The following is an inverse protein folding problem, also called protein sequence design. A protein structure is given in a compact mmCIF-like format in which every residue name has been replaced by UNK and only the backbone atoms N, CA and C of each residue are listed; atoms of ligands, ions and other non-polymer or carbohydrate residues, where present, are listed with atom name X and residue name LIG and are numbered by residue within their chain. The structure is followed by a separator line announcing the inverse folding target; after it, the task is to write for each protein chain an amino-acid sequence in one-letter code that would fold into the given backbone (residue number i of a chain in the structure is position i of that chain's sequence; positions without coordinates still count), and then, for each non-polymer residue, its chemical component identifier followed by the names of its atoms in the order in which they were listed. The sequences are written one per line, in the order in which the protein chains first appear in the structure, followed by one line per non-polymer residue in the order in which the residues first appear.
data_IF_027372836797
#
_entry.id   IF_027372836797
#
_cell.length_a   1.000
_cell.length_b   1.000
_cell.length_c   1.000
_cell.angle_alpha   90.00
_cell.angle_beta   90.00
_cell.angle_gamma   90.00
#
_symmetry.space_group_name_H-M   'P 1'
#
loop_
_entity.id
_entity.type
_entity.pdbx_description
1 polymer ?
#
# COMPACT_ATOMS: atom_id res chain seq x y z
N UNK A 1 6.20 18.97 15.44
CA UNK A 1 5.75 19.05 14.01
C UNK A 1 7.22 19.42 12.60
N UNK A 2 8.01 20.19 12.86
CA UNK A 2 9.45 20.35 12.44
C UNK A 2 9.94 19.06 12.52
N UNK A 3 10.22 18.75 13.54
CA UNK A 3 10.73 17.10 13.19
C UNK A 3 10.22 15.51 11.82
N UNK A 4 8.47 15.74 12.42
CA UNK A 4 8.12 15.09 11.30
C UNK A 4 8.68 15.80 9.87
N UNK A 5 8.52 16.75 9.75
CA UNK A 5 8.72 17.47 8.62
C UNK A 5 9.98 17.72 8.20
N UNK A 6 11.13 17.11 8.46
CA UNK A 6 12.25 17.06 8.29
C UNK A 6 12.42 15.53 8.15
N UNK A 7 12.25 14.63 8.59
CA UNK A 7 12.26 12.93 8.69
C UNK A 7 11.40 12.10 8.06
N UNK A 8 10.50 13.22 7.62
CA UNK A 8 9.29 12.11 7.46
C UNK A 8 9.43 11.03 5.95
N UNK A 9 10.14 11.66 4.73
CA UNK A 9 10.62 11.07 3.88
C UNK A 9 11.13 9.61 4.36
N UNK A 10 12.09 9.45 5.80
CA UNK A 10 12.28 8.38 6.09
C UNK A 10 11.28 7.55 6.47
N UNK A 11 10.50 8.11 7.05
CA UNK A 11 9.01 7.05 7.78
C UNK A 11 8.37 6.76 6.76
N UNK A 12 8.53 7.59 5.59
CA UNK A 12 7.66 7.00 4.19
C UNK A 12 8.07 5.59 3.69
N UNK A 13 9.95 5.81 4.05
CA UNK A 13 10.79 4.24 3.20
C UNK A 13 10.43 3.19 4.14
N UNK A 14 10.62 4.01 5.46
CA UNK A 14 10.49 2.62 6.37
C UNK A 14 9.05 1.98 6.71
N UNK A 15 8.33 2.79 6.47
CA UNK A 15 7.23 1.76 6.19
C UNK A 15 6.56 1.08 5.34
N UNK A 16 6.88 1.68 4.24
CA UNK A 16 6.91 1.16 2.97
C UNK A 16 7.50 -0.63 2.99
N UNK A 17 8.89 -0.04 3.50
CA UNK A 17 10.08 -1.39 3.21
C UNK A 17 9.38 -2.27 4.21
N UNK A 18 9.18 -2.10 5.36
CA UNK A 18 8.62 -2.90 6.44
C UNK A 18 7.37 -3.64 5.99
N UNK A 19 6.08 -2.86 5.07
CA UNK A 19 5.08 -3.47 4.98
C UNK A 19 5.08 -4.42 3.95
N UNK A 20 5.90 -3.86 2.97
CA UNK A 20 6.88 -4.46 1.78
C UNK A 20 7.29 -6.03 1.93
N UNK A 21 7.96 -6.38 3.37
CA UNK A 21 8.38 -7.38 3.65
C UNK A 21 8.01 -8.47 4.84
N UNK A 22 6.89 -7.63 5.30
CA UNK A 22 6.34 -8.24 6.75
C UNK A 22 5.83 -9.29 5.56
N UNK A 23 4.71 -9.97 4.66
CA UNK A 23 4.06 -10.98 4.10
C UNK A 23 5.04 -11.60 4.03
N UNK A 24 6.35 -11.77 3.54
CA UNK A 24 7.41 -12.39 3.33
C UNK A 24 8.47 -13.27 4.75
N UNK A 25 8.44 -12.12 5.41
CA UNK A 25 9.25 -12.51 6.67
C UNK A 25 8.32 -13.82 7.52
N UNK A 26 7.19 -13.00 7.82
CA UNK A 26 6.04 -13.85 8.88
C UNK A 26 5.60 -15.04 7.68
N UNK A 27 5.29 -15.16 6.51
CA UNK A 27 4.74 -15.96 5.71
C UNK A 27 5.84 -17.34 5.68
N UNK A 28 7.08 -16.88 5.51
CA UNK A 28 7.85 -18.09 5.91
C UNK A 28 8.31 -18.96 7.19
N UNK A 29 7.72 -18.52 8.25
CA UNK A 29 7.45 -18.94 9.58
C UNK A 29 6.24 -19.85 9.67
N UNK A 30 5.02 -19.38 8.52
CA UNK A 30 4.04 -20.43 8.86
C UNK A 30 3.84 -21.24 7.81
N UNK A 31 4.35 -22.77 8.19
CA UNK A 31 4.62 -23.84 7.30
C UNK A 31 3.08 -24.04 6.19
N UNK A 32 1.83 -23.73 6.55
CA UNK A 32 0.63 -23.75 6.56
C UNK A 32 0.40 -22.98 5.43
N UNK A 33 1.02 -22.07 5.40
CA UNK A 33 0.88 -20.98 4.55
C UNK A 33 1.83 -20.80 3.05
N UNK A 34 0.80 -20.77 2.08
CA UNK A 34 1.48 -20.99 0.39
C UNK A 34 1.09 -19.58 -0.30
N UNK A 35 2.71 -18.70 -0.19
CA UNK A 35 2.49 -17.16 -0.67
C UNK A 35 2.08 -17.05 -1.75
N UNK A 36 1.92 -18.13 -2.84
CA UNK A 36 2.19 -18.24 -4.10
C UNK A 36 -0.04 -17.86 -4.58
N UNK A 37 -0.37 -19.03 -3.94
CA UNK A 37 -1.92 -19.07 -3.65
C UNK A 37 -2.74 -18.70 -3.35
N UNK A 38 -2.02 -18.16 -1.64
CA UNK A 38 -3.13 -17.82 -0.69
C UNK A 38 -2.56 -16.02 -0.43
N UNK A 39 -4.00 -15.40 0.00
CA UNK A 39 -3.52 -14.01 0.02
C UNK A 39 -3.19 -13.46 1.62
N UNK A 40 -2.27 -12.40 1.27
CA UNK A 40 -1.52 -11.59 2.85
C UNK A 40 -2.25 -11.63 3.95
N UNK A 41 -3.88 -11.41 3.44
CA UNK A 41 -4.95 -10.88 4.89
C UNK A 41 -4.58 -12.63 5.71
N UNK A 42 -4.31 -13.80 5.25
CA UNK A 42 -4.53 -14.83 5.75
C UNK A 42 -3.39 -14.76 6.99
N UNK A 43 -2.42 -14.24 6.38
CA UNK A 43 -1.10 -14.28 7.70
C UNK A 43 -1.51 -13.40 8.82
N UNK A 44 -2.67 -12.92 8.83
CA UNK A 44 -3.74 -12.02 10.02
C UNK A 44 -4.51 -12.51 10.23
N UNK A 45 -5.28 -13.76 9.68
CA UNK A 45 -6.24 -14.54 10.49
C UNK A 45 -6.19 -14.88 11.90
N UNK A 46 -7.51 -14.88 12.43
CA UNK A 46 -7.98 -15.38 13.72
C UNK A 46 -6.91 -16.82 14.34
N UNK A 47 -6.55 -17.50 13.39
CA UNK A 47 -6.36 -18.58 13.36
C UNK A 47 -4.78 -19.07 13.11
N UNK A 48 -4.17 -17.91 12.76
CA UNK A 48 -3.03 -18.21 12.04
C UNK A 48 -1.96 -17.98 12.90
N UNK A 49 -1.34 -18.89 13.23
CA UNK A 49 0.04 -18.98 14.01
C UNK A 49 0.85 -17.65 14.20
N UNK A 50 0.93 -17.20 13.22
CA UNK A 50 2.05 -15.82 13.00
C UNK A 50 1.17 -14.81 12.99
N UNK A 51 -0.30 -14.54 13.28
CA UNK A 51 -1.28 -13.47 12.64
C UNK A 51 -0.61 -12.15 14.52
N UNK A 52 0.22 -12.56 15.39
CA UNK A 52 0.54 -11.44 15.94
C UNK A 52 1.89 -10.92 15.20
N UNK A 53 2.42 -11.65 14.93
CA UNK A 53 3.79 -10.80 14.72
C UNK A 53 3.30 -10.01 13.13
N UNK A 54 2.57 -10.23 12.43
CA UNK A 54 1.64 -9.90 11.24
C UNK A 54 1.23 -8.87 11.54
N UNK A 55 0.48 -8.88 12.31
CA UNK A 55 -0.60 -7.88 12.67
C UNK A 55 0.15 -6.65 13.84
N UNK A 56 1.31 -6.49 14.26
CA UNK A 56 2.13 -5.93 14.97
C UNK A 56 2.90 -4.81 13.63
N UNK A 57 3.36 -5.93 12.57
CA UNK A 57 4.30 -5.31 12.03
C UNK A 57 3.64 -3.91 11.01
N UNK A 58 2.58 -4.80 10.77
CA UNK A 58 1.40 -3.97 9.59
C UNK A 58 0.98 -2.78 9.90
N UNK A 59 0.67 -2.74 11.33
CA UNK A 59 0.39 -1.36 12.51
C UNK A 59 1.67 -0.62 12.35
N UNK A 60 2.67 -0.92 12.92
CA UNK A 60 4.30 -0.39 12.81
C UNK A 60 4.36 0.09 11.15
N UNK A 61 3.87 -0.49 10.34
CA UNK A 61 4.20 0.03 8.86
C UNK A 61 3.43 1.44 8.79
N UNK A 62 1.88 0.98 9.03
CA UNK A 62 0.91 2.03 8.88
C UNK A 62 1.22 3.70 10.14
N UNK A 63 2.06 3.14 11.04
CA UNK A 63 2.04 4.53 11.54
C UNK A 63 3.25 4.90 11.39
N UNK A 64 4.22 4.54 10.47
CA UNK A 64 5.48 5.04 9.95
C UNK A 64 4.64 5.93 8.69
N UNK A 65 3.49 5.53 7.93
CA UNK A 65 3.23 6.31 7.01
C UNK A 65 2.44 7.16 7.35
N UNK A 66 1.76 7.07 8.46
CA UNK A 66 1.15 8.71 9.02
C UNK A 66 1.95 9.60 9.64
N UNK A 67 3.19 9.08 10.51
CA UNK A 67 4.12 10.27 10.26
C UNK A 67 4.81 10.17 9.74
N UNK A 68 5.01 10.10 7.93
CA UNK A 68 5.33 10.87 7.15
C UNK A 68 4.61 11.99 6.10
N UNK A 69 3.44 12.05 6.79
CA UNK A 69 2.20 12.61 6.18
C UNK A 69 2.53 14.24 6.42
N UNK A 70 2.99 14.71 7.16
CA UNK A 70 3.10 16.31 7.17
C UNK A 70 4.21 16.77 6.44
N UNK A 71 5.45 15.94 6.11
CA UNK A 71 6.69 16.09 4.95
C UNK A 71 5.99 16.18 3.35
N UNK A 72 5.07 14.88 3.20
CA UNK A 72 4.58 15.26 2.13
C UNK A 72 3.77 16.25 2.25
N UNK A 73 2.72 16.54 2.62
CA UNK A 73 2.05 17.73 2.91
C UNK A 73 2.66 19.20 2.60
N UNK A 74 3.65 19.38 3.53
CA UNK A 74 4.81 20.33 3.08
C UNK A 74 5.18 20.51 1.73
N UNK A 75 5.75 19.56 0.84
CA UNK A 75 6.23 19.76 -0.60
C UNK A 75 5.82 19.86 -1.59
N UNK A 76 4.29 19.29 -1.41
CA UNK A 76 3.27 19.50 -2.60
C UNK A 76 2.65 20.94 -2.47
N UNK A 77 2.25 21.22 -0.77
CA UNK A 77 1.45 22.70 -0.79
C UNK A 77 2.39 23.75 -1.47
N UNK A 78 3.19 23.71 -1.43
CA UNK A 78 4.08 24.49 -2.12
C UNK A 78 3.55 24.81 -3.79
N UNK A 79 3.02 23.68 -4.48
CA UNK A 79 2.47 23.84 -5.53
C UNK A 79 1.23 24.03 -5.95
N UNK A 80 0.72 23.05 -4.68
CA UNK A 80 -1.21 22.96 -4.80
C UNK A 80 -1.63 22.58 -3.29
N UNK A 81 -2.33 23.35 -2.53
CA UNK A 81 -3.08 22.72 -1.53
C UNK A 81 -4.08 21.54 -1.80
N UNK A 82 -5.02 21.67 -2.72
CA UNK A 82 -5.45 20.64 -2.96
C UNK A 82 -4.77 19.28 -3.29
N UNK A 83 -3.79 19.92 -4.11
CA UNK A 83 -3.07 18.44 -4.49
C UNK A 83 -2.16 17.49 -3.92
N UNK A 84 -1.89 18.29 -2.33
CA UNK A 84 -1.09 18.21 -1.19
C UNK A 84 -2.13 17.70 -0.53
N UNK A 85 -3.41 17.90 0.26
CA UNK A 85 -4.62 16.92 0.69
C UNK A 85 -4.51 15.69 -0.27
N UNK A 86 -5.08 16.15 -1.19
CA UNK A 86 -4.98 14.62 -2.20
C UNK A 86 -4.14 13.43 -2.06
N UNK A 87 -3.09 14.03 -1.76
CA UNK A 87 -1.39 12.77 -2.04
C UNK A 87 -1.66 11.94 -0.61
N UNK A 88 -1.44 13.50 0.52
CA UNK A 88 -1.84 12.90 2.07
C UNK A 88 -2.62 12.13 2.28
N UNK A 89 -4.42 11.87 1.62
CA UNK A 89 -5.25 11.53 2.23
C UNK A 89 -5.25 10.12 1.65
N UNK A 90 -4.03 10.17 -0.02
CA UNK A 90 -4.20 8.43 -0.34
C UNK A 90 -3.33 7.34 0.14
N UNK A 91 -1.93 8.14 1.09
CA UNK A 91 -0.90 6.93 1.86
C UNK A 91 -1.49 6.91 3.11
N UNK A 92 -2.53 8.51 3.77
CA UNK A 92 -3.12 8.32 4.97
C UNK A 92 -4.13 7.14 4.80
N UNK A 93 -4.88 6.87 3.86
CA UNK A 93 -6.24 6.23 3.34
C UNK A 93 -5.32 4.61 3.77
N UNK A 94 -4.17 4.61 2.51
CA UNK A 94 -3.37 3.26 2.74
C UNK A 94 -2.83 2.54 4.17
N UNK A 95 -2.15 4.02 4.60
CA UNK A 95 -1.45 3.59 6.33
C UNK A 95 -2.50 3.13 7.28
N UNK A 96 -3.63 3.93 6.93
CA UNK A 96 -4.79 3.75 8.79
C UNK A 96 -5.58 2.65 8.36
N UNK A 97 -6.17 2.67 6.72
CA UNK A 97 -7.19 1.56 6.93
C UNK A 97 -6.34 -0.06 6.62
N UNK A 98 -5.59 -0.10 5.47
CA UNK A 98 -4.87 -0.77 4.73
C UNK A 98 -3.59 -1.51 5.48
N UNK A 99 -3.62 -0.67 6.39
CA UNK A 99 -2.36 -1.32 7.73
C UNK A 99 -2.48 -1.67 8.94
N UNK A 100 -3.27 -0.15 9.59
CA UNK A 100 -3.58 -0.22 11.07
C UNK A 100 -5.00 -0.45 11.25
N UNK A 101 -6.17 -0.54 10.83
CA UNK A 101 -7.58 -1.12 10.63
C UNK A 101 -7.44 -2.54 10.44
N UNK A 102 -6.47 -2.97 9.05
CA UNK A 102 -6.15 -4.60 8.85
C UNK A 102 -5.70 -5.19 10.23
N UNK A 103 -4.36 -4.16 10.51
CA UNK A 103 -3.85 -5.32 11.89
C UNK A 103 -4.97 -5.58 13.18
N UNK A 104 -5.75 -4.10 13.53
CA UNK A 104 -6.53 -4.49 14.61
C UNK A 104 -7.78 -4.85 14.58
N UNK A 105 -8.52 -5.07 13.52
CA UNK A 105 -9.59 -5.96 12.67
C UNK A 105 -9.22 -7.24 11.96
N UNK A 106 -8.36 -8.39 12.77
CA UNK A 106 -8.11 -9.28 12.07
C UNK A 106 -9.71 -10.19 10.73
N UNK A 107 -9.52 -10.86 10.08
CA UNK A 107 -10.27 -11.76 9.12
C UNK A 107 -10.48 -12.70 9.75
N UNK A 108 -11.57 -13.59 10.09
CA UNK A 108 -11.79 -14.78 10.52
C UNK A 108 -12.83 -15.96 9.55
N UNK A 109 -12.10 -16.71 8.63
CA UNK A 109 -12.25 -17.62 7.88
C UNK A 109 -12.94 -18.63 8.63
N UNK A 110 -13.08 -18.83 9.46
CA UNK A 110 -13.96 -19.86 10.02
C UNK A 110 -15.27 -19.24 10.45
N UNK A 111 -15.84 -17.91 10.99
CA UNK A 111 -16.87 -17.48 11.30
C UNK A 111 -17.08 -16.07 9.85
N UNK A 112 -17.91 -16.47 8.73
CA UNK A 112 -17.93 -15.76 8.26
C UNK A 112 -19.28 -14.86 8.52
N UNK A 113 -18.97 -13.06 8.12
CA UNK A 113 -19.91 -12.19 8.22
C UNK A 113 -19.44 -11.43 9.34
N UNK A 114 -18.61 -11.68 10.70
CA UNK A 114 -18.34 -10.39 11.75
C UNK A 114 -18.11 -9.15 11.02
N UNK A 115 -18.06 -8.68 11.92
CA UNK A 115 -18.23 -7.06 11.71
C UNK A 115 -16.76 -6.36 12.37
N UNK A 116 -15.75 -7.39 12.23
CA UNK A 116 -14.12 -6.95 12.45
C UNK A 116 -14.10 -7.64 10.75
N UNK A 117 -14.72 -8.34 10.08
CA UNK A 117 -14.07 -9.03 8.78
C UNK A 117 -14.47 -8.09 7.87
N UNK A 118 -16.01 -7.47 8.26
CA UNK A 118 -16.38 -6.21 7.63
C UNK A 118 -15.63 -5.37 7.51
N UNK A 119 -14.89 -4.76 8.56
CA UNK A 119 -14.00 -3.12 8.80
C UNK A 119 -13.36 -4.09 8.37
N UNK A 120 -12.47 -5.16 8.31
CA UNK A 120 -11.21 -5.60 7.77
C UNK A 120 -11.19 -5.04 6.17
N UNK A 121 -12.60 -6.14 5.21
CA UNK A 121 -12.79 -5.71 4.14
C UNK A 121 -12.87 -4.07 3.34
N UNK A 122 -13.57 -3.83 4.07
CA UNK A 122 -14.39 -2.47 3.81
C UNK A 122 -13.09 -1.29 3.82
N UNK A 123 -11.98 -1.57 4.81
CA UNK A 123 -11.03 -0.89 5.30
C UNK A 123 -9.67 -1.05 4.39
N UNK A 124 -9.38 -2.55 4.21
CA UNK A 124 -8.43 -2.68 2.98
C UNK A 124 -9.04 -2.33 1.78
N UNK A 125 -10.32 -1.96 1.52
CA UNK A 125 -10.49 -1.85 0.32
C UNK A 125 -10.46 -0.21 -0.34
N UNK A 126 -10.58 0.53 0.62
CA UNK A 126 -10.79 1.90 1.22
C UNK A 126 -8.96 2.33 0.92
N UNK A 127 -8.53 1.57 1.63
CA UNK A 127 -6.72 1.83 1.79
C UNK A 127 -5.90 1.49 0.65
N UNK A 128 -6.67 0.50 0.10
CA UNK A 128 -5.79 -0.53 -1.63
C UNK A 128 -6.26 0.64 -2.60
N UNK A 129 -7.12 1.27 -2.64
CA UNK A 129 -7.98 2.44 -3.45
C UNK A 129 -6.99 2.96 -3.26
N UNK A 130 -6.61 4.32 -1.91
CA UNK A 130 -5.60 5.23 -2.43
C UNK A 130 -4.63 4.42 -2.74
N UNK A 131 -4.23 3.34 -2.29
CA UNK A 131 -2.80 3.54 -2.72
C UNK A 131 -2.30 3.17 -4.32
N UNK A 132 -3.21 2.31 -4.75
CA UNK A 132 -3.69 2.23 -6.42
C UNK A 132 -3.61 3.56 -6.95
N UNK A 133 -4.18 4.12 -6.77
CA UNK A 133 -4.51 6.17 -7.72
C UNK A 133 -3.35 6.60 -7.50
N UNK A 134 -2.49 6.50 -6.27
CA UNK A 134 -1.49 7.63 -5.85
C UNK A 134 -1.10 7.99 -7.44
N UNK A 135 0.22 6.91 -8.43
CA UNK A 135 0.57 7.15 -9.17
C UNK A 135 -0.26 8.15 -10.05
N UNK A 136 -1.13 7.83 -10.53
CA UNK A 136 -2.81 8.66 -11.67
C UNK A 136 -2.44 10.20 -10.62
N UNK A 137 -2.72 10.31 -9.06
CA UNK A 137 -2.81 11.74 -8.77
C UNK A 137 -1.57 12.34 -9.24
N UNK A 138 -0.56 11.76 -8.87
CA UNK A 138 1.22 12.24 -8.77
C UNK A 138 1.29 12.76 -10.32
N UNK A 139 1.17 12.00 -11.25
CA UNK A 139 1.01 11.87 -12.73
C UNK A 139 0.12 13.11 -13.43
N UNK A 140 -1.03 13.57 -13.25
CA UNK A 140 -1.82 14.62 -13.07
C UNK A 140 -0.42 16.32 -12.37
N UNK A 141 -0.43 16.02 -11.17
CA UNK A 141 0.39 16.85 -10.52
C UNK A 141 1.54 17.47 -10.86
N UNK A 142 2.31 16.79 -11.23
CA UNK A 142 3.56 16.43 -11.92
C UNK A 142 3.49 17.65 -13.70
N UNK A 143 2.22 16.74 -14.30
CA UNK A 143 1.99 17.45 -15.88
C UNK A 143 1.90 19.12 -15.45
N UNK A 144 1.13 19.28 -14.11
CA UNK A 144 1.09 20.55 -14.05
C UNK A 144 1.73 22.05 -13.61
N UNK A 145 2.52 21.29 -12.78
CA UNK A 145 3.37 22.23 -11.91
C UNK A 145 5.12 20.96 -11.49
N UNK A 146 5.26 20.46 -12.00
CA UNK A 146 6.97 20.06 -11.89
C UNK A 146 7.18 19.10 -13.42
N UNK A 147 8.24 18.51 -13.46
CA UNK A 147 9.30 18.20 -14.27
C UNK A 147 8.60 16.87 -15.28
N UNK A 148 8.29 17.10 -16.51
CA UNK A 148 7.98 16.08 -17.60
C UNK A 148 8.19 14.98 -17.31
N UNK A 149 10.26 14.48 -16.57
CA UNK A 149 10.63 13.70 -16.52
C UNK A 149 9.57 12.69 -15.26
N UNK A 150 9.34 13.69 -14.35
CA UNK A 150 8.34 13.33 -12.88
C UNK A 150 7.12 12.76 -13.73
N UNK A 151 6.29 13.93 -14.42
CA UNK A 151 5.14 13.44 -15.02
C UNK A 151 5.12 12.06 -16.25
N UNK A 152 6.24 11.58 -16.56
CA UNK A 152 6.53 10.17 -17.44
C UNK A 152 6.57 9.08 -16.20
N UNK A 153 7.80 10.05 -15.41
CA UNK A 153 7.98 8.51 -14.46
C UNK A 153 6.64 7.98 -13.88
N UNK A 154 5.76 8.63 -13.20
CA UNK A 154 4.58 8.71 -12.30
C UNK A 154 2.92 8.05 -13.24
N UNK A 155 3.28 8.69 -14.57
CA UNK A 155 2.37 7.75 -15.41
C UNK A 155 2.86 6.64 -15.99
N UNK A 156 3.93 6.25 -16.03
CA UNK A 156 4.43 4.69 -16.57
C UNK A 156 3.74 3.95 -14.94
N UNK A 157 4.16 4.52 -13.85
CA UNK A 157 4.08 3.60 -12.33
C UNK A 157 2.48 3.31 -12.77
N UNK A 158 1.72 4.36 -12.84
CA UNK A 158 0.09 4.47 -12.59
C UNK A 158 0.05 3.59 -14.21
N UNK A 159 0.12 3.14 -15.16
CA UNK A 159 -0.07 2.52 -16.26
C UNK A 159 0.41 0.79 -15.31
N UNK A 160 1.40 0.60 -15.09
CA UNK A 160 2.15 -0.45 -13.92
C UNK A 160 1.21 -0.90 -13.12
N UNK A 161 0.73 -0.03 -12.57
CA UNK A 161 -0.04 -0.26 -11.21
C UNK A 161 -1.50 -1.00 -11.59
N UNK A 162 -1.82 -0.39 -12.60
CA UNK A 162 -3.63 -0.81 -13.16
C UNK A 162 -3.36 -1.99 -14.02
N UNK A 163 -2.50 -2.59 -14.44
CA UNK A 163 -1.97 -3.62 -15.64
C UNK A 163 -1.86 -4.54 -14.49
N UNK A 164 -1.28 -4.75 -13.29
CA UNK A 164 -1.02 -5.59 -11.79
C UNK A 164 -2.37 -5.40 -11.61
N UNK A 165 -2.65 -4.52 -10.86
CA UNK A 165 -4.44 -4.41 -10.18
C UNK A 165 -5.31 -5.70 -11.26
N UNK A 166 -5.58 -4.65 -12.67
CA UNK A 166 -6.57 -5.77 -13.41
C UNK A 166 -6.73 -7.67 -13.51
N UNK A 167 -4.32 -7.44 -13.49
CA UNK A 167 -4.21 -9.13 -13.40
C UNK A 167 -4.61 -9.64 -11.91
N UNK A 168 -4.56 -9.11 -10.84
CA UNK A 168 -4.97 -9.45 -9.46
C UNK A 168 -6.63 -9.42 -9.28
N UNK A 169 -7.26 -8.76 -10.04
CA UNK A 169 -8.79 -8.95 -10.11
C UNK A 169 -9.68 -10.02 -11.27
N UNK A 170 -8.66 -9.99 -11.87
CA UNK A 170 -8.71 -11.27 -12.72
C UNK A 170 -8.56 -12.47 -12.01
N UNK A 171 -7.47 -12.70 -11.53
CA UNK A 171 -7.56 -13.66 -10.61
C UNK A 171 -8.30 -13.82 -9.18
N UNK A 172 -9.34 -12.80 -8.97
CA UNK A 172 -9.97 -13.17 -8.21
C UNK A 172 -11.18 -13.46 -8.54
N UNK A 173 -11.40 -13.59 -10.29
CA UNK A 173 -12.53 -14.36 -10.80
C UNK A 173 -12.59 -15.86 -10.08
N UNK A 174 -13.89 -16.54 -9.52
CA UNK A 174 -13.55 -18.01 -9.27
C UNK A 174 -13.49 -18.92 -10.28
N UNK A 175 -14.07 -18.32 -11.36
CA UNK A 175 -14.22 -19.39 -12.96
C UNK A 175 -12.67 -18.75 -13.17
N UNK A 176 -12.01 -18.08 -12.95
CA UNK A 176 -10.41 -18.16 -13.94
C UNK A 176 -9.63 -18.98 -12.91
N UNK A 177 -9.71 -18.98 -11.27
CA UNK A 177 -9.11 -19.44 -11.04
C UNK A 177 -8.71 -20.96 -10.87
N UNK A 178 -9.20 -21.50 -11.74
CA UNK A 178 -9.26 -23.13 -12.26
C UNK A 178 -8.12 -23.25 -13.43
N UNK A 179 -7.62 -21.77 -13.99
CA UNK A 179 -6.76 -22.07 -14.83
C UNK A 179 -5.77 -21.18 -14.60
N UNK A 180 -3.97 -21.82 -14.53
CA UNK A 180 -2.86 -21.48 -14.94
C UNK A 180 -2.98 -20.17 -15.59
N UNK A 181 -2.04 -19.33 -15.41
CA UNK A 181 -1.95 -18.63 -13.93
C UNK A 181 -2.47 -18.11 -13.02
N UNK A 182 -3.80 -17.80 -13.15
CA UNK A 182 -4.94 -17.16 -12.26
C UNK A 182 -5.47 -17.79 -11.26
N UNK A 183 -5.13 -19.49 -10.71
CA UNK A 183 -5.07 -20.17 -9.58
C UNK A 183 -4.02 -19.60 -9.28
N UNK A 184 -2.83 -19.03 -8.67
CA UNK A 184 -1.84 -18.04 -7.91
C UNK A 184 -2.46 -16.91 -7.81
N UNK A 185 -3.64 -17.16 -6.68
CA UNK A 185 -3.95 -15.74 -6.19
C UNK A 185 -3.03 -14.72 -5.42
N UNK A 186 -2.16 -15.20 -4.54
CA UNK A 186 -1.23 -14.79 -3.96
C UNK A 186 -0.28 -14.15 -4.53
N UNK A 187 -0.17 -14.76 -5.28
CA UNK A 187 1.40 -14.33 -6.49
C UNK A 187 0.64 -12.96 -7.32
N UNK A 188 -0.54 -13.10 -7.71
CA UNK A 188 -0.92 -11.81 -8.33
C UNK A 188 -1.30 -11.03 -7.87
N UNK A 189 -1.85 -10.85 -6.16
CA UNK A 189 -1.88 -9.46 -4.92
C UNK A 189 -0.49 -9.15 -4.76
N UNK A 190 0.54 -10.32 -4.77
CA UNK A 190 2.05 -9.24 -4.43
C UNK A 190 3.04 -8.85 -5.58
N UNK A 191 2.38 -9.08 -6.91
CA UNK A 191 2.86 -8.62 -7.21
C UNK A 191 2.10 -6.86 -7.90
N UNK A 192 0.68 -6.83 -7.73
CA UNK A 192 -0.29 -5.96 -7.43
C UNK A 192 0.87 -4.77 -6.42
N UNK A 193 0.51 -5.38 -5.24
CA UNK A 193 0.85 -4.90 -3.76
C UNK A 193 2.75 -4.11 -4.14
N UNK A 194 3.47 -5.09 -5.05
CA UNK A 194 4.66 -4.19 -4.99
C UNK A 194 4.84 -3.42 -6.67
N UNK A 195 4.20 -3.45 -7.48
CA UNK A 195 3.97 -2.30 -8.13
C UNK A 195 3.34 -0.80 -7.52
N UNK A 196 2.33 -1.18 -6.40
CA UNK A 196 1.58 0.23 -6.27
C UNK A 196 2.64 0.57 -4.84
N UNK A 197 3.91 -0.25 -4.31
CA UNK A 197 4.82 -0.04 -3.53
C UNK A 197 6.04 1.20 -4.17
N UNK A 198 6.26 1.06 -5.63
CA UNK A 198 7.44 1.94 -6.25
C UNK A 198 6.94 3.45 -6.80
N UNK A 199 5.33 3.26 -6.98
CA UNK A 199 4.97 5.18 -6.85
C UNK A 199 5.61 5.49 -4.94
N UNK A 200 5.39 5.26 -3.82
CA UNK A 200 5.55 5.55 -2.84
C UNK A 200 7.18 5.34 -2.88
N UNK A 201 7.93 4.54 -2.98
CA UNK A 201 9.20 4.46 -3.09
C UNK A 201 9.88 5.95 -3.90
N UNK A 202 9.13 6.11 -5.16
CA UNK A 202 10.04 6.96 -6.36
C UNK A 202 9.92 8.83 -5.81
N UNK A 203 8.47 8.87 -4.75
CA UNK A 203 8.70 9.53 -4.28
C UNK A 203 9.10 9.94 -2.79
N UNK A 204 9.67 8.93 -2.25
CA UNK A 204 10.50 8.72 -1.63
C UNK A 204 11.62 9.60 -1.36
N UNK A 205 11.95 9.03 -2.71
CA UNK A 205 13.77 9.51 -3.21
C UNK A 205 13.78 10.82 -3.61
N UNK A 206 12.56 11.31 -3.96
CA UNK A 206 12.52 12.94 -4.79
C UNK A 206 12.37 13.62 -3.53
N UNK A 207 11.40 13.40 -2.49
CA UNK A 207 11.64 14.17 -1.31
C UNK A 207 13.10 13.88 -0.42
N UNK A 208 13.99 13.36 -0.32
CA UNK A 208 15.21 12.88 0.40
C UNK A 208 16.57 14.14 -0.82
N UNK A 209 16.21 14.13 -1.82
CA UNK A 209 17.57 14.56 -2.56
C UNK A 209 17.08 16.51 -2.92
N UNK A 210 16.34 16.56 -3.01
CA UNK A 210 15.81 18.22 -3.27
C UNK A 210 14.38 18.95 -2.42
N UNK A 211 14.52 19.56 -1.12
CA UNK A 211 13.69 20.18 -0.65
C UNK A 211 12.60 21.22 -1.99
N UNK A 212 12.99 21.04 -2.91
CA UNK A 212 12.29 21.59 -3.99
C UNK A 212 11.25 20.25 -4.94
N UNK A 213 9.88 20.97 -5.21
CA UNK A 213 9.53 19.99 -6.18
C UNK A 213 9.62 20.43 -7.42
N UNK A 214 10.20 18.96 -8.04
CA UNK A 214 11.10 18.68 -9.07
C UNK A 214 10.95 17.30 -9.69
#
# INVERSE_FOLDING_TARGET
MQFLKKYGGYFLVLGVLLDFFTPYYVGFKDQGYNQLTEVISLLGDVNSPVRENFNRLTIIAGMLMLASLPRIYAIFSRKTKKGAWLVVAMIGAYGLFDCIFSGLFSVDTSSAGTVAAALHNGGSAVGYTGFLLLSGVLTIIYSKYGSQKNKNLFGFLFILCMLAAGLYGLARIPQLQQVKPFNYLGLWQRVSSFCNYLPMLALCLQTKTNDKFD
#
